data_IF_885240712200
#
_entry.id   IF_885240712200
#
_cell.length_a   1.000
_cell.length_b   1.000
_cell.length_c   1.000
_cell.angle_alpha   90.00
_cell.angle_beta   90.00
_cell.angle_gamma   90.00
#
_symmetry.space_group_name_H-M   'P 1'
#
loop_
_entity.id
_entity.type
_entity.pdbx_description
1 polymer ?
#
# COMPACT_ATOMS: atom_id res chain seq x y z
N UNK A 1 16.40 -19.02 -16.10
CA UNK A 1 15.05 -19.26 -16.31
C UNK A 1 14.11 -19.49 -15.05
N UNK A 2 14.56 -19.63 -13.49
CA UNK A 2 13.39 -19.54 -12.36
C UNK A 2 12.74 -18.55 -11.92
N UNK A 3 13.72 -17.34 -12.35
CA UNK A 3 13.67 -15.30 -12.37
C UNK A 3 12.03 -15.07 -12.54
N UNK A 4 11.90 -15.36 -13.76
CA UNK A 4 10.92 -15.31 -14.93
C UNK A 4 9.79 -15.48 -14.46
N UNK A 5 9.42 -17.11 -13.79
CA UNK A 5 9.03 -17.87 -13.51
C UNK A 5 8.18 -17.55 -12.13
N UNK A 6 9.06 -16.90 -11.46
CA UNK A 6 8.77 -16.49 -10.08
C UNK A 6 7.61 -15.19 -9.87
N UNK A 7 8.20 -14.48 -11.22
CA UNK A 7 7.09 -13.11 -11.30
C UNK A 7 6.17 -13.32 -12.12
N UNK A 8 6.01 -14.18 -12.89
CA UNK A 8 4.66 -14.73 -13.48
C UNK A 8 3.38 -15.37 -12.67
N UNK A 9 4.15 -15.85 -11.25
CA UNK A 9 3.55 -16.60 -10.18
C UNK A 9 2.89 -15.56 -9.53
N UNK A 10 3.18 -14.35 -9.62
CA UNK A 10 3.04 -13.11 -8.41
C UNK A 10 4.06 -13.23 -7.17
N UNK A 11 4.83 -13.72 -6.71
CA UNK A 11 5.38 -14.18 -5.76
C UNK A 11 6.79 -12.90 -5.49
N UNK A 12 6.56 -12.15 -4.65
CA UNK A 12 7.38 -10.85 -4.58
C UNK A 12 7.96 -10.56 -3.14
N UNK A 13 8.27 -12.05 -2.47
CA UNK A 13 8.89 -12.12 -1.37
C UNK A 13 10.02 -12.13 -0.86
N UNK A 14 11.33 -11.61 -2.27
CA UNK A 14 12.72 -11.63 -2.56
C UNK A 14 13.23 -10.99 -2.98
N UNK A 15 12.17 -9.95 -3.87
CA UNK A 15 12.84 -8.82 -4.60
C UNK A 15 13.48 -7.46 -4.11
N UNK A 16 13.89 -7.18 -2.91
CA UNK A 16 14.05 -5.83 -2.36
C UNK A 16 15.27 -5.55 -3.02
N UNK A 17 16.41 -6.72 -2.81
CA UNK A 17 18.11 -6.38 -3.38
C UNK A 17 18.09 -6.80 -5.04
N UNK A 18 17.27 -7.72 -5.53
CA UNK A 18 17.21 -7.38 -6.75
C UNK A 18 16.83 -6.25 -7.90
N UNK A 19 15.97 -5.39 -7.23
CA UNK A 19 14.95 -4.24 -7.45
C UNK A 19 15.70 -3.05 -7.93
N UNK A 20 16.27 -2.75 -6.33
CA UNK A 20 17.89 -1.56 -6.24
C UNK A 20 18.75 -1.46 -7.43
N UNK A 21 19.53 -2.61 -7.61
CA UNK A 21 20.60 -2.77 -8.25
C UNK A 21 20.00 -2.47 -10.05
N UNK A 22 18.13 -3.03 -10.00
CA UNK A 22 17.95 -2.96 -11.63
C UNK A 22 17.63 -1.23 -11.62
N UNK A 23 17.36 -0.69 -10.85
CA UNK A 23 17.01 0.64 -10.46
C UNK A 23 18.17 1.85 -10.73
N UNK A 24 19.20 1.15 -10.37
CA UNK A 24 20.36 2.43 -10.78
C UNK A 24 20.61 1.83 -12.26
N UNK A 25 20.87 0.64 -12.30
CA UNK A 25 21.36 0.32 -14.24
C UNK A 25 20.58 1.07 -14.98
N UNK A 26 18.98 1.05 -14.36
CA UNK A 26 18.34 1.92 -15.58
C UNK A 26 18.32 3.65 -15.85
N UNK A 27 18.58 4.20 -14.69
CA UNK A 27 19.47 5.13 -14.23
C UNK A 27 20.46 5.54 -15.36
N UNK A 28 22.05 4.82 -15.34
CA UNK A 28 22.53 4.84 -15.92
C UNK A 28 22.42 4.69 -17.61
N UNK A 29 21.87 3.84 -17.93
CA UNK A 29 21.05 3.29 -19.28
C UNK A 29 20.43 4.78 -19.77
N UNK A 30 19.98 5.80 -19.18
CA UNK A 30 19.30 6.70 -19.61
C UNK A 30 20.42 7.90 -19.80
N UNK A 31 20.90 7.70 -18.83
CA UNK A 31 22.57 8.86 -18.87
C UNK A 31 23.16 8.40 -20.23
N UNK A 32 23.14 7.49 -20.26
CA UNK A 32 24.11 7.00 -21.79
C UNK A 32 23.65 7.35 -23.20
N UNK A 33 22.41 7.39 -23.16
CA UNK A 33 21.97 7.70 -24.72
C UNK A 33 21.61 9.11 -24.42
N UNK A 34 21.47 9.87 -25.77
CA UNK A 34 21.68 11.39 -26.32
C UNK A 34 19.64 11.93 -25.70
N UNK A 35 19.77 12.64 -25.49
CA UNK A 35 18.17 13.98 -25.45
C UNK A 35 17.43 13.29 -26.26
N UNK A 36 17.35 13.16 -27.90
CA UNK A 36 16.43 12.57 -28.19
C UNK A 36 15.60 11.17 -27.78
N UNK A 37 16.55 10.42 -27.95
CA UNK A 37 16.48 9.08 -27.21
C UNK A 37 15.82 8.88 -26.22
N UNK A 38 16.39 9.42 -25.16
CA UNK A 38 15.68 9.64 -23.80
C UNK A 38 14.52 10.26 -24.05
N UNK A 39 13.81 10.98 -24.59
CA UNK A 39 12.24 11.41 -24.87
C UNK A 39 11.66 10.58 -25.34
N UNK A 40 11.91 9.92 -26.63
CA UNK A 40 11.76 8.79 -26.93
C UNK A 40 11.07 7.46 -26.18
N UNK A 41 12.21 7.26 -25.02
CA UNK A 41 12.17 6.15 -24.38
C UNK A 41 11.10 6.49 -23.07
N UNK A 42 11.03 7.60 -22.66
CA UNK A 42 9.92 8.40 -21.83
C UNK A 42 8.85 8.87 -22.23
N UNK A 43 8.61 8.45 -23.43
CA UNK A 43 7.12 8.61 -24.43
C UNK A 43 6.42 7.42 -24.27
N UNK A 44 7.52 6.36 -24.57
CA UNK A 44 7.05 5.20 -24.87
C UNK A 44 6.86 4.34 -23.56
N UNK A 45 7.37 4.82 -22.36
CA UNK A 45 7.01 4.05 -21.25
C UNK A 45 6.15 4.74 -20.29
N UNK A 46 5.91 6.09 -20.30
CA UNK A 46 4.73 6.66 -19.83
C UNK A 46 3.14 5.80 -20.70
N UNK A 47 3.38 5.84 -21.45
CA UNK A 47 2.08 5.44 -22.89
C UNK A 47 1.94 3.53 -22.57
N UNK A 48 3.03 2.89 -22.29
CA UNK A 48 2.89 1.82 -21.64
C UNK A 48 2.29 1.65 -20.23
N UNK A 49 2.74 2.30 -19.21
CA UNK A 49 2.28 2.74 -17.70
C UNK A 49 1.25 2.96 -17.93
N UNK A 50 0.43 4.14 -18.52
CA UNK A 50 -0.96 4.58 -18.87
C UNK A 50 -1.58 2.26 -19.31
N UNK A 51 -1.39 2.26 -20.38
CA UNK A 51 -1.86 0.93 -20.81
C UNK A 51 -2.31 0.17 -19.68
N UNK A 52 -0.72 -0.43 -18.64
CA UNK A 52 -0.92 -1.30 -18.10
C UNK A 52 -1.71 -0.66 -17.06
N UNK A 53 -1.59 0.39 -16.44
CA UNK A 53 -2.84 1.19 -15.07
C UNK A 53 -4.27 0.50 -15.94
N UNK A 54 -4.34 0.95 -16.91
CA UNK A 54 -6.15 0.89 -17.55
C UNK A 54 -6.12 -0.57 -17.42
N UNK A 55 -5.08 -1.66 -17.88
CA UNK A 55 -5.61 -3.21 -17.54
C UNK A 55 -5.97 -3.62 -16.10
N UNK A 56 -4.92 -3.05 -15.22
CA UNK A 56 -5.11 -3.33 -13.80
C UNK A 56 -6.91 -2.70 -13.33
N UNK A 57 -6.61 -1.49 -13.66
CA UNK A 57 -8.11 -0.98 -13.22
C UNK A 57 -9.52 -1.95 -14.06
N UNK A 58 -8.87 -2.08 -15.31
CA UNK A 58 -9.92 -2.75 -15.76
C UNK A 58 -10.06 -4.25 -14.97
N UNK A 59 -9.58 -5.05 -14.66
CA UNK A 59 -9.14 -6.34 -14.18
C UNK A 59 -9.96 -6.02 -12.83
N UNK A 60 -9.71 -5.00 -12.52
CA UNK A 60 -9.92 -4.44 -10.78
C UNK A 60 -12.01 -4.19 -10.90
N UNK A 61 -12.09 -3.45 -12.00
CA UNK A 61 -13.60 -3.70 -12.48
C UNK A 61 -14.50 -4.49 -12.89
N UNK A 62 -13.71 -5.93 -13.30
CA UNK A 62 -14.03 -7.27 -13.71
C UNK A 62 -14.14 -7.88 -12.09
N UNK A 63 -13.76 -7.82 -11.29
CA UNK A 63 -14.08 -8.29 -9.95
C UNK A 63 -14.23 -7.13 -8.91
N UNK A 64 -15.11 -5.94 -8.81
CA UNK A 64 -15.17 -5.18 -7.66
C UNK A 64 -15.36 -5.74 -6.54
N UNK A 65 -15.60 -6.94 -5.91
CA UNK A 65 -16.26 -7.71 -4.98
C UNK A 65 -15.69 -8.04 -3.59
N UNK A 66 -14.38 -8.77 -5.05
CA UNK A 66 -13.36 -9.69 -4.00
C UNK A 66 -12.23 -9.13 -2.84
N UNK A 67 -11.64 -7.91 -3.56
CA UNK A 67 -10.52 -7.54 -2.94
C UNK A 67 -10.77 -6.64 -1.46
N UNK A 68 -11.52 -5.81 -1.61
CA UNK A 68 -12.87 -4.61 -0.58
C UNK A 68 -13.39 -5.57 0.47
N UNK A 69 -14.29 -6.92 -0.41
CA UNK A 69 -15.29 -7.38 0.56
C UNK A 69 -14.11 -8.40 1.75
N UNK A 70 -13.46 -8.77 0.94
CA UNK A 70 -12.03 -9.96 2.04
C UNK A 70 -11.32 -9.14 2.71
N UNK A 71 -10.71 -7.84 2.52
CA UNK A 71 -10.11 -6.85 3.44
C UNK A 71 -11.23 -6.28 4.73
N UNK A 72 -12.49 -5.97 4.12
CA UNK A 72 -13.49 -5.91 5.17
C UNK A 72 -13.34 -6.72 6.09
N UNK A 73 -13.39 -8.00 5.53
CA UNK A 73 -14.17 -9.94 6.38
C UNK A 73 -12.52 -9.60 7.38
N UNK A 74 -11.31 -9.56 6.92
CA UNK A 74 -10.37 -9.31 7.52
C UNK A 74 -10.40 -8.53 9.14
N UNK A 75 -10.77 -7.14 8.31
CA UNK A 75 -10.97 -6.16 9.25
C UNK A 75 -11.86 -6.77 10.60
N UNK A 76 -12.66 -6.85 9.66
CA UNK A 76 -14.12 -7.64 11.25
C UNK A 76 -13.34 -8.71 12.04
N UNK A 77 -12.34 -9.53 11.91
CA UNK A 77 -11.40 -10.26 12.82
C UNK A 77 -11.01 -9.94 13.85
N UNK A 78 -10.59 -8.15 13.23
CA UNK A 78 -9.67 -7.75 14.16
C UNK A 78 -10.78 -7.15 15.47
N UNK A 79 -9.96 -6.61 16.64
CA UNK A 79 -11.23 -6.16 17.51
C UNK A 79 -11.63 -4.79 17.27
N UNK A 80 -12.45 -4.55 16.66
CA UNK A 80 -13.12 -3.24 16.44
C UNK A 80 -13.66 -2.58 17.57
N UNK A 81 -13.28 -1.41 17.93
CA UNK A 81 -14.09 -0.82 19.13
C UNK A 81 -14.59 1.19 18.52
N UNK A 82 -15.15 1.46 19.73
CA UNK A 82 -15.70 2.78 19.55
C UNK A 82 -14.18 3.44 20.36
N UNK A 83 -14.04 4.68 20.26
CA UNK A 83 -12.64 5.70 20.42
C UNK A 83 -13.04 6.33 21.87
N UNK A 84 -14.37 6.36 22.08
CA UNK A 84 -15.04 6.32 23.80
C UNK A 84 -14.86 5.58 24.23
N UNK A 85 -15.14 4.15 24.21
CA UNK A 85 -14.67 2.71 24.79
C UNK A 85 -13.34 3.02 25.86
N UNK A 86 -12.42 3.27 24.38
CA UNK A 86 -10.51 3.23 24.46
C UNK A 86 -10.05 4.17 26.24
N UNK A 87 -11.07 5.57 25.94
CA UNK A 87 -11.05 6.27 26.87
C UNK A 87 -11.21 5.88 28.24
N UNK A 88 -12.32 4.88 28.70
CA UNK A 88 -12.70 4.29 29.85
C UNK A 88 -11.54 3.28 30.76
N UNK A 89 -10.71 2.98 30.40
CA UNK A 89 -9.97 1.41 30.66
C UNK A 89 -8.25 2.06 31.09
N UNK A 90 -7.34 3.21 30.45
CA UNK A 90 -6.11 3.07 31.07
C UNK A 90 -5.65 4.41 31.46
N UNK A 91 -5.70 5.20 32.50
CA UNK A 91 -4.74 5.93 33.14
C UNK A 91 -3.34 6.30 32.91
N UNK A 92 -3.11 6.08 31.94
CA UNK A 92 -1.53 6.17 31.61
C UNK A 92 -1.52 6.76 29.67
N UNK A 93 -0.99 7.21 29.12
CA UNK A 93 -1.48 7.97 28.07
C UNK A 93 -0.67 7.11 27.08
N UNK A 94 -2.20 6.61 26.49
CA UNK A 94 -1.63 6.18 25.15
C UNK A 94 -2.40 7.00 24.40
N UNK A 95 -1.44 7.85 23.02
CA UNK A 95 -1.57 8.45 22.13
C UNK A 95 -2.75 8.21 21.29
N UNK A 96 -4.11 8.92 21.56
CA UNK A 96 -5.43 8.49 21.37
C UNK A 96 -5.82 8.88 19.68
N UNK A 97 -4.51 9.06 18.90
CA UNK A 97 -4.67 9.20 17.37
C UNK A 97 -3.87 8.46 16.95
N UNK A 98 -4.64 8.20 15.11
CA UNK A 98 -4.16 7.45 14.60
C UNK A 98 -3.05 7.62 13.81
N UNK A 99 -2.24 6.40 14.03
CA UNK A 99 -0.97 6.91 13.22
C UNK A 99 -0.68 6.70 12.16
N UNK A 100 -2.04 6.69 10.88
CA UNK A 100 -1.91 6.58 9.56
C UNK A 100 -2.25 8.25 9.60
N UNK A 101 -3.34 8.85 9.74
CA UNK A 101 -3.87 9.93 9.69
C UNK A 101 -3.00 11.22 10.18
N UNK A 102 -2.45 10.78 11.48
CA UNK A 102 -2.00 11.40 12.80
C UNK A 102 -3.10 12.11 13.01
N UNK A 103 -4.27 11.88 12.92
CA UNK A 103 -5.66 12.47 13.70
C UNK A 103 -6.26 11.95 15.01
N UNK A 104 -6.65 13.07 15.79
CA UNK A 104 -7.43 12.29 16.96
C UNK A 104 -8.47 11.55 16.94
N UNK A 105 -8.59 11.08 17.65
CA UNK A 105 -10.50 10.01 17.63
C UNK A 105 -11.43 10.90 17.95
N UNK A 106 -12.45 11.12 17.02
CA UNK A 106 -13.69 11.26 17.71
C UNK A 106 -14.49 10.07 18.44
N UNK A 107 -15.16 10.43 19.28
CA UNK A 107 -16.21 9.41 19.95
C UNK A 107 -17.39 8.71 19.15
N UNK A 108 -16.88 8.89 18.06
CA UNK A 108 -17.98 7.59 17.40
C UNK A 108 -16.58 7.36 16.07
N UNK A 109 -15.71 7.59 16.30
CA UNK A 109 -14.70 6.78 15.14
C UNK A 109 -14.54 5.19 15.74
N UNK A 110 -14.94 4.46 14.39
CA UNK A 110 -14.58 3.04 14.32
C UNK A 110 -12.80 2.84 14.60
N UNK A 111 -12.55 2.50 15.22
CA UNK A 111 -11.43 1.71 16.03
C UNK A 111 -10.56 0.67 15.83
N UNK A 112 -9.62 -0.16 14.65
CA UNK A 112 -9.24 -1.41 14.94
C UNK A 112 -7.87 -1.37 15.52
N UNK A 113 -8.00 -2.37 16.71
CA UNK A 113 -6.67 -2.66 17.40
C UNK A 113 -6.30 -3.70 16.55
N UNK A 114 -4.84 -3.84 16.46
CA UNK A 114 -4.22 -4.90 15.78
C UNK A 114 -3.90 -6.00 17.10
N UNK A 115 -4.02 -7.24 17.05
CA UNK A 115 -3.74 -8.24 17.98
C UNK A 115 -2.04 -8.46 18.52
N UNK A 116 -1.44 -7.82 17.88
CA UNK A 116 -0.30 -7.91 17.93
C UNK A 116 0.73 -6.83 19.18
N UNK A 117 -0.42 -5.53 19.42
CA UNK A 117 -0.41 -4.82 20.76
C UNK A 117 -1.27 -3.78 20.90
N UNK A 118 -1.76 -3.14 22.14
CA UNK A 118 -2.74 -2.15 21.93
C UNK A 118 -2.78 -1.06 21.77
N UNK A 119 -1.26 -0.41 21.49
CA UNK A 119 -1.22 1.04 20.99
C UNK A 119 -1.09 0.68 19.25
N UNK A 120 -1.18 -0.31 18.52
CA UNK A 120 -1.17 0.06 17.31
C UNK A 120 -2.86 -0.48 16.67
N UNK A 121 -3.31 0.96 16.46
CA UNK A 121 -4.62 1.32 16.57
C UNK A 121 -5.06 2.16 15.28
N UNK A 122 -6.22 1.83 14.98
CA UNK A 122 -6.44 3.15 13.35
C UNK A 122 -7.67 2.68 13.00
N UNK A 123 -7.98 4.29 12.53
CA UNK A 123 -9.23 4.49 11.38
C UNK A 123 -9.62 2.97 10.87
N UNK A 124 -10.17 2.91 10.99
CA UNK A 124 -10.90 1.03 9.88
C UNK A 124 -10.74 1.36 8.64
N UNK A 125 -11.10 3.10 8.58
CA UNK A 125 -10.92 3.13 6.68
C UNK A 125 -9.90 3.55 6.48
N UNK A 126 -8.70 4.48 7.41
CA UNK A 126 -7.46 4.79 6.86
C UNK A 126 -6.55 2.85 6.76
N UNK A 127 -6.67 2.08 7.70
CA UNK A 127 -6.00 1.05 6.92
C UNK A 127 -6.63 0.11 6.18
N UNK A 128 -7.66 0.38 5.43
CA UNK A 128 -8.39 -0.04 4.65
C UNK A 128 -7.72 0.42 3.08
N UNK A 129 -7.43 1.83 3.42
CA UNK A 129 -6.83 2.78 2.27
C UNK A 129 -5.03 2.31 2.19
N UNK A 130 -5.33 2.06 3.09
CA UNK A 130 -3.01 1.97 3.30
C UNK A 130 -2.99 0.56 2.65
N UNK A 131 -3.53 -0.65 2.96
CA UNK A 131 -3.15 -2.00 2.26
C UNK A 131 -3.31 -1.72 0.34
N UNK A 132 -4.43 -0.79 0.05
CA UNK A 132 -4.33 -0.36 -1.12
C UNK A 132 -3.15 0.51 -1.91
N UNK A 133 -1.84 0.80 -1.24
CA UNK A 133 -1.38 2.38 -1.30
C UNK A 133 -0.18 1.27 -1.71
N UNK A 134 0.87 0.86 -2.56
CA UNK A 134 1.99 0.91 -2.16
C UNK A 134 2.77 1.85 -1.99
N UNK A 135 3.82 1.72 -0.75
CA UNK A 135 4.66 2.73 -0.43
C UNK A 135 5.37 3.71 -1.59
N UNK A 136 4.98 4.75 -1.40
CA UNK A 136 5.72 5.98 -2.00
C UNK A 136 7.03 5.92 -1.67
N UNK A 137 8.11 5.97 -1.50
CA UNK A 137 9.73 6.34 -1.42
C UNK A 137 9.78 7.57 -0.68
N UNK A 138 10.27 7.69 0.41
CA UNK A 138 10.00 9.03 0.91
C UNK A 138 11.51 9.70 0.47
N UNK A 139 11.70 10.96 0.57
CA UNK A 139 12.73 11.96 0.23
C UNK A 139 13.82 11.82 1.29
#
# INVERSE_FOLDING_TARGET
MDYINQVARGDFTGLYEPLYIAEEAIYDLLDSVDDQTQNLIVQFTTGAAAQLRRIIDAAATQNPGEPAQHLDVLLDNFTNTNAASMTSTSLESVTLACTICMDAYLSNDTVVILPCHTTHHFHRGCIQVRIFRPSSPHE
#
